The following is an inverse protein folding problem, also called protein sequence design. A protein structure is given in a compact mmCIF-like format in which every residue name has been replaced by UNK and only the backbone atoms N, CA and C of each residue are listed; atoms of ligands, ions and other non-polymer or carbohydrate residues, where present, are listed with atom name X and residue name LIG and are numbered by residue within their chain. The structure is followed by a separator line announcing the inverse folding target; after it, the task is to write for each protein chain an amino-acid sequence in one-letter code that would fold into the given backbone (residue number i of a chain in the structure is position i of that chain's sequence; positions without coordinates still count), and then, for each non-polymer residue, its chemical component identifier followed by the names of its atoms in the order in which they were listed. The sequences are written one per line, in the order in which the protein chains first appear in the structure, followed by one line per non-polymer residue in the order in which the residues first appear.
data_IF_708996532070
#
_entry.id   IF_708996532070
#
_cell.length_a   1.000
_cell.length_b   1.000
_cell.length_c   1.000
_cell.angle_alpha   90.00
_cell.angle_beta   90.00
_cell.angle_gamma   90.00
#
_symmetry.space_group_name_H-M   'P 1'
#
loop_
_entity.id
_entity.type
_entity.pdbx_description
1 polymer ?
#
# COMPACT_ATOMS: atom_id res chain seq x y z
N UNK A 1 -7.75 -29.81 -67.04
CA UNK A 1 -7.28 -29.41 -65.38
C UNK A 1 -5.90 -29.12 -65.69
N UNK A 2 -5.86 -27.91 -65.30
CA UNK A 2 -4.57 -26.95 -65.32
C UNK A 2 -4.12 -27.24 -63.71
N UNK A 3 -3.71 -28.04 -62.98
CA UNK A 3 -3.21 -27.66 -61.44
C UNK A 3 -2.21 -26.53 -61.82
N UNK A 4 -2.35 -25.94 -61.55
CA UNK A 4 -1.32 -24.34 -60.94
C UNK A 4 -0.77 -25.14 -59.90
N UNK A 5 0.60 -26.14 -60.27
CA UNK A 5 1.59 -25.73 -59.16
C UNK A 5 2.07 -24.41 -58.98
N UNK A 6 1.78 -24.00 -57.67
CA UNK A 6 1.97 -22.80 -56.92
C UNK A 6 3.55 -22.70 -56.65
N UNK A 7 4.70 -22.60 -57.54
CA UNK A 7 6.29 -23.10 -57.28
C UNK A 7 6.02 -21.67 -56.30
N UNK A 8 7.48 -22.75 -55.64
CA UNK A 8 7.71 -21.79 -54.46
C UNK A 8 8.69 -20.83 -54.04
N UNK A 9 9.39 -20.58 -55.44
CA UNK A 9 9.91 -19.52 -56.04
C UNK A 9 9.07 -18.28 -55.86
N UNK A 10 7.34 -18.72 -57.08
CA UNK A 10 6.34 -17.25 -56.72
C UNK A 10 6.20 -17.49 -54.99
N UNK A 11 6.06 -18.54 -54.13
CA UNK A 11 5.46 -17.86 -53.21
C UNK A 11 6.84 -16.85 -51.81
N UNK A 12 8.05 -17.64 -52.05
CA UNK A 12 9.22 -16.49 -51.45
C UNK A 12 8.84 -15.16 -52.22
N UNK A 13 8.96 -15.33 -53.58
CA UNK A 13 8.79 -13.81 -54.37
C UNK A 13 7.53 -12.84 -53.85
N UNK A 14 6.30 -13.23 -53.91
CA UNK A 14 5.09 -12.61 -52.89
C UNK A 14 5.49 -12.50 -51.51
N UNK A 15 6.13 -13.11 -50.38
CA UNK A 15 6.70 -12.70 -49.15
C UNK A 15 7.75 -11.38 -49.23
N UNK A 16 8.40 -11.94 -50.38
CA UNK A 16 9.48 -10.70 -50.07
C UNK A 16 8.98 -9.05 -51.22
N UNK A 17 7.99 -9.48 -51.78
CA UNK A 17 7.04 -8.27 -52.03
C UNK A 17 6.12 -7.18 -51.08
N UNK A 18 5.70 -8.13 -50.23
CA UNK A 18 4.61 -7.60 -48.55
C UNK A 18 5.90 -7.22 -47.73
N UNK A 19 6.83 -7.75 -48.09
CA UNK A 19 8.04 -7.70 -46.51
C UNK A 19 7.56 -6.24 -45.65
N UNK A 20 7.95 -5.10 -46.67
CA UNK A 20 7.79 -3.96 -45.95
C UNK A 20 6.32 -3.80 -45.17
N UNK A 21 5.09 -4.38 -45.67
CA UNK A 21 3.82 -4.30 -44.99
C UNK A 21 3.93 -4.98 -44.00
N UNK A 22 4.51 -6.13 -43.74
CA UNK A 22 4.42 -6.98 -42.98
C UNK A 22 5.71 -6.47 -41.59
N UNK A 23 6.54 -6.14 -41.96
CA UNK A 23 7.47 -5.43 -40.57
C UNK A 23 6.88 -4.13 -40.41
N UNK A 24 6.54 -3.30 -41.22
CA UNK A 24 5.89 -2.21 -40.49
C UNK A 24 4.27 -2.18 -39.68
N UNK A 25 3.59 -3.35 -40.24
CA UNK A 25 2.61 -4.19 -39.06
C UNK A 25 3.15 -4.55 -37.78
N UNK A 26 4.16 -5.30 -38.01
CA UNK A 26 4.82 -5.54 -36.55
C UNK A 26 5.50 -4.62 -35.81
N UNK A 27 6.17 -3.81 -36.35
CA UNK A 27 6.40 -2.24 -35.53
C UNK A 27 4.96 -1.39 -35.71
N UNK A 28 4.04 -1.56 -35.35
CA UNK A 28 2.91 -1.14 -35.20
C UNK A 28 2.10 -1.49 -34.31
N UNK A 29 2.06 -2.78 -34.58
CA UNK A 29 1.67 -3.43 -33.51
C UNK A 29 2.54 -3.20 -32.14
N UNK A 30 3.35 -3.63 -32.09
CA UNK A 30 4.55 -3.16 -30.76
C UNK A 30 4.16 -2.18 -29.85
N UNK A 31 4.56 -0.80 -30.79
CA UNK A 31 4.06 0.37 -30.71
C UNK A 31 2.75 0.43 -29.97
N UNK A 32 1.60 0.05 -30.40
CA UNK A 32 0.29 0.12 -29.62
C UNK A 32 0.18 -1.05 -28.33
N UNK A 33 0.80 -2.25 -28.46
CA UNK A 33 0.64 -3.01 -27.65
C UNK A 33 1.56 -2.02 -26.56
N UNK A 34 2.99 -1.62 -26.68
CA UNK A 34 3.96 -0.99 -25.37
C UNK A 34 2.98 0.57 -24.93
N UNK A 35 2.18 0.98 -25.95
CA UNK A 35 1.78 2.38 -25.65
C UNK A 35 0.21 1.67 -24.64
N UNK A 36 -0.55 0.51 -24.66
CA UNK A 36 -1.40 -0.10 -24.15
C UNK A 36 -0.59 -0.32 -22.39
N UNK A 37 0.63 -0.64 -22.62
CA UNK A 37 1.07 -1.41 -21.47
C UNK A 37 1.30 -0.26 -20.68
N UNK A 38 2.16 0.91 -21.17
CA UNK A 38 2.38 2.17 -20.30
C UNK A 38 1.17 2.94 -19.94
N UNK A 39 0.19 2.58 -20.41
CA UNK A 39 -1.08 3.05 -20.13
C UNK A 39 -2.10 2.56 -19.00
N UNK A 40 -1.71 1.32 -18.87
CA UNK A 40 -2.35 0.75 -17.94
C UNK A 40 -1.40 -0.12 -17.10
N UNK A 41 -0.43 0.27 -17.18
CA UNK A 41 1.01 0.80 -15.78
C UNK A 41 0.67 1.79 -15.02
N UNK A 42 0.65 3.10 -15.35
CA UNK A 42 0.18 4.22 -15.25
C UNK A 42 -1.33 4.13 -14.43
N UNK A 43 -2.12 4.15 -15.00
CA UNK A 43 -3.39 3.49 -14.56
C UNK A 43 -3.63 2.78 -13.16
N UNK A 44 -2.38 1.91 -13.16
CA UNK A 44 -2.69 0.94 -11.95
C UNK A 44 -1.65 1.22 -10.90
N UNK A 45 -1.15 1.95 -11.25
CA UNK A 45 0.14 2.34 -10.18
C UNK A 45 -0.17 2.89 -8.71
N UNK A 46 -0.28 2.11 -8.26
CA UNK A 46 -0.74 2.40 -6.77
C UNK A 46 0.58 3.09 -6.05
N UNK A 47 0.56 4.25 -5.09
CA UNK A 47 1.01 4.74 -4.92
C UNK A 47 0.79 4.62 -3.06
N UNK A 48 1.47 3.98 -2.20
CA UNK A 48 0.98 3.73 -0.71
C UNK A 48 1.80 4.78 -0.26
N UNK A 49 1.55 5.70 0.61
CA UNK A 49 2.66 6.53 1.50
C UNK A 49 2.07 5.93 3.32
N UNK A 50 3.05 5.48 3.90
CA UNK A 50 2.86 5.37 5.49
C UNK A 50 3.55 5.90 6.28
N UNK A 51 2.78 6.37 7.42
CA UNK A 51 3.19 7.00 8.31
C UNK A 51 2.53 6.68 9.69
N UNK A 52 4.13 6.20 10.60
CA UNK A 52 3.91 5.33 11.61
C UNK A 52 3.27 6.28 13.04
N UNK A 53 2.58 6.09 14.11
CA UNK A 53 2.16 6.77 15.13
C UNK A 53 2.77 5.98 16.45
N UNK A 54 3.49 6.87 17.13
CA UNK A 54 3.61 6.06 18.43
C UNK A 54 2.56 6.61 19.80
N UNK A 55 1.65 5.91 20.11
CA UNK A 55 0.75 6.15 21.03
C UNK A 55 1.65 6.13 22.49
N UNK A 56 1.85 7.60 23.18
CA UNK A 56 2.71 8.03 24.39
C UNK A 56 1.36 8.19 25.77
N UNK A 57 0.65 7.96 25.62
CA UNK A 57 -0.68 8.05 26.86
C UNK A 57 -0.92 6.98 27.35
N UNK A 58 -1.39 7.79 28.84
CA UNK A 58 -2.30 6.68 29.94
C UNK A 58 -3.11 6.10 29.54
N UNK A 59 -3.31 4.61 29.90
CA UNK A 59 -4.52 4.06 29.60
C UNK A 59 -4.88 3.54 28.37
N UNK A 60 -3.43 3.24 27.79
CA UNK A 60 -3.32 2.94 26.15
C UNK A 60 -2.93 1.00 26.28
N UNK A 61 -2.47 0.59 27.11
CA UNK A 61 -2.50 -0.50 26.87
C UNK A 61 -3.60 -1.17 27.57
N UNK A 62 -4.50 -0.68 28.48
CA UNK A 62 -5.83 -1.23 28.63
C UNK A 62 -6.69 -0.30 27.04
N UNK A 63 -6.64 0.12 26.33
CA UNK A 63 -7.21 0.27 25.13
C UNK A 63 -7.95 1.58 25.75
N UNK A 64 -7.74 2.36 26.58
CA UNK A 64 -8.09 3.74 27.14
C UNK A 64 -7.92 4.91 26.77
N UNK A 65 -8.48 5.91 26.98
CA UNK A 65 -8.16 7.18 26.71
C UNK A 65 -7.60 7.63 28.40
N UNK A 66 -7.15 8.59 28.55
CA UNK A 66 -6.76 9.16 30.13
C UNK A 66 -7.56 9.68 30.91
N UNK A 67 -8.42 9.95 29.76
CA UNK A 67 -10.46 10.13 30.90
C UNK A 67 -10.67 9.37 30.60
N UNK A 68 -10.33 7.95 30.59
CA UNK A 68 -10.71 6.72 30.88
C UNK A 68 -12.22 5.79 30.00
N UNK A 69 -12.01 6.93 28.86
CA UNK A 69 -12.99 6.10 27.52
C UNK A 69 -12.35 5.47 26.86
N UNK A 70 -13.49 4.49 26.23
CA UNK A 70 -12.67 3.47 25.18
C UNK A 70 -11.95 4.06 24.00
N UNK A 71 -10.59 3.68 24.10
CA UNK A 71 -9.45 3.81 22.68
C UNK A 71 -9.51 2.66 21.82
N UNK A 72 -10.17 3.44 20.02
CA UNK A 72 -10.10 2.85 18.97
C UNK A 72 -8.98 2.82 17.91
N UNK A 73 -8.40 2.14 17.53
CA UNK A 73 -7.35 2.79 16.26
C UNK A 73 -7.96 3.63 15.19
N UNK A 74 -9.70 2.74 15.16
CA UNK A 74 -10.84 3.82 13.93
C UNK A 74 -10.93 5.17 14.65
N UNK A 75 -10.66 5.26 15.77
CA UNK A 75 -11.03 6.82 16.03
C UNK A 75 -9.53 8.00 15.81
N UNK A 76 -8.75 7.42 15.31
CA UNK A 76 -7.77 8.03 14.31
C UNK A 76 -8.52 8.48 13.07
N UNK A 77 -9.06 7.61 12.49
CA UNK A 77 -9.42 8.24 11.09
C UNK A 77 -11.10 8.33 11.06
N UNK A 78 -11.32 8.49 12.07
CA UNK A 78 -13.35 9.05 12.33
C UNK A 78 -13.11 9.64 11.50
N UNK A 79 -14.54 10.10 10.73
CA UNK A 79 -14.89 10.86 9.71
C UNK A 79 -14.98 12.32 9.90
N UNK A 80 -15.27 12.40 11.30
CA UNK A 80 -15.21 14.14 11.84
C UNK A 80 -13.69 14.62 11.56
N UNK A 81 -12.66 13.79 11.91
CA UNK A 81 -11.16 14.10 11.79
C UNK A 81 -10.73 13.96 10.86
N UNK A 82 -11.42 13.57 9.44
CA UNK A 82 -10.59 13.05 7.81
C UNK A 82 -11.42 14.49 7.02
N UNK A 83 -12.92 14.57 7.62
CA UNK A 83 -13.25 15.64 7.31
C UNK A 83 -12.69 17.24 7.36
N UNK A 84 -12.17 16.94 8.68
CA UNK A 84 -11.52 18.46 9.35
C UNK A 84 -9.90 18.98 7.79
N UNK A 85 -9.43 17.95 7.97
CA UNK A 85 -8.21 17.70 7.32
C UNK A 85 -8.49 18.08 5.73
N UNK A 86 -9.36 17.11 5.23
CA UNK A 86 -9.98 17.08 3.97
C UNK A 86 -9.88 18.26 3.90
N UNK A 87 -10.89 19.25 4.54
CA UNK A 87 -11.04 20.48 4.12
C UNK A 87 -9.51 21.69 4.64
N UNK A 88 -9.00 21.57 5.27
CA UNK A 88 -8.21 22.04 5.61
C UNK A 88 -6.90 22.17 4.65
N UNK A 89 -6.85 20.85 3.99
CA UNK A 89 -5.68 20.48 2.91
C UNK A 89 -6.04 20.81 1.88
N UNK A 90 -7.38 21.26 1.80
CA UNK A 90 -7.89 21.62 0.22
C UNK A 90 -7.82 20.38 -0.75
N UNK A 91 -8.01 18.95 -0.14
CA UNK A 91 -7.56 17.45 -1.07
C UNK A 91 -8.59 17.77 -2.31
N UNK A 92 -9.36 18.02 -2.21
CA UNK A 92 -10.27 18.75 -3.36
C UNK A 92 -9.79 18.91 -4.59
N UNK A 93 -8.88 19.85 -4.61
CA UNK A 93 -8.55 20.65 -5.34
C UNK A 93 -7.48 19.80 -6.45
N UNK A 94 -7.15 18.67 -5.76
CA UNK A 94 -6.49 17.33 -6.63
C UNK A 94 -7.55 16.41 -7.30
N UNK A 95 -8.49 16.94 -7.20
CA UNK A 95 -9.37 15.88 -7.88
C UNK A 95 -9.90 14.71 -6.96
N UNK A 96 -9.86 14.55 -6.09
CA UNK A 96 -9.80 13.68 -5.15
C UNK A 96 -11.33 13.95 -4.18
N UNK A 97 -12.21 13.44 -4.57
CA UNK A 97 -13.58 13.29 -3.58
C UNK A 97 -13.33 12.99 -2.08
N UNK A 98 -14.55 13.71 -1.27
CA UNK A 98 -14.64 13.47 0.46
C UNK A 98 -14.82 11.72 0.35
N UNK A 99 -15.20 11.04 -0.31
CA UNK A 99 -15.71 9.55 -0.34
C UNK A 99 -14.07 8.58 -0.65
N UNK A 100 -13.54 9.09 -1.92
CA UNK A 100 -12.38 8.43 -1.97
C UNK A 100 -11.30 8.71 -1.51
N UNK A 101 -11.17 9.74 -0.91
CA UNK A 101 -10.62 10.74 0.40
C UNK A 101 -10.53 8.92 1.29
N UNK A 102 -11.72 9.30 1.84
CA UNK A 102 -11.64 8.61 3.18
C UNK A 102 -11.21 6.82 2.92
N UNK A 103 -11.91 6.54 1.47
CA UNK A 103 -11.57 4.85 1.30
C UNK A 103 -10.18 4.72 1.35
N UNK A 104 -9.20 5.55 0.93
CA UNK A 104 -7.64 5.74 0.70
C UNK A 104 -6.84 5.57 1.48
N UNK A 105 -7.75 5.88 2.83
CA UNK A 105 -6.88 6.19 4.18
C UNK A 105 -7.20 5.01 4.93
N UNK A 106 -6.27 4.09 5.50
CA UNK A 106 -6.16 2.91 6.04
C UNK A 106 -5.62 3.02 7.52
N UNK A 107 -5.70 2.11 8.62
CA UNK A 107 -5.07 2.14 9.86
C UNK A 107 -5.36 0.98 10.22
N UNK A 108 -3.65 0.28 11.02
CA UNK A 108 -3.70 -0.96 11.34
C UNK A 108 -2.57 -1.06 12.48
N UNK A 109 -2.60 -1.58 13.41
CA UNK A 109 -1.35 -2.24 14.64
C UNK A 109 0.05 -2.22 13.81
N UNK A 110 1.21 -1.88 14.61
CA UNK A 110 2.16 -1.62 13.85
C UNK A 110 3.08 -2.10 14.70
N UNK A 111 4.24 -2.97 14.25
CA UNK A 111 5.22 -3.59 15.73
C UNK A 111 6.75 -3.35 14.35
N UNK A 112 7.15 -2.13 14.61
CA UNK A 112 8.45 -1.57 14.30
C UNK A 112 9.33 -2.69 13.98
N UNK A 113 9.51 -3.50 15.28
CA UNK A 113 10.46 -4.53 15.57
C UNK A 113 10.47 -6.00 15.19
N UNK A 114 9.06 -5.83 14.71
CA UNK A 114 8.55 -7.56 14.00
C UNK A 114 9.73 -8.84 13.69
N UNK A 115 10.37 -7.98 12.85
CA UNK A 115 11.05 -8.95 12.14
C UNK A 115 12.51 -9.14 13.16
N UNK A 116 12.92 -8.21 14.06
CA UNK A 116 13.87 -8.89 15.04
C UNK A 116 13.47 -9.60 15.84
N UNK A 117 12.26 -9.86 16.59
CA UNK A 117 11.44 -10.37 17.30
C UNK A 117 11.56 -11.86 16.60
N UNK A 118 10.72 -12.34 15.45
CA UNK A 118 10.46 -13.11 14.95
C UNK A 118 12.22 -13.87 14.42
N UNK A 119 12.93 -12.95 14.18
CA UNK A 119 14.58 -13.44 13.72
C UNK A 119 14.95 -14.29 15.36
N UNK A 120 14.72 -13.28 16.41
CA UNK A 120 14.92 -14.17 18.19
C UNK A 120 14.35 -15.41 18.10
N UNK A 121 13.39 -15.42 17.79
CA UNK A 121 12.61 -16.69 17.83
C UNK A 121 12.99 -17.84 16.99
N UNK A 122 13.38 -17.40 15.97
CA UNK A 122 13.94 -18.40 14.73
C UNK A 122 15.38 -19.09 15.64
N UNK A 123 16.24 -18.00 15.96
CA UNK A 123 17.54 -18.45 16.61
C UNK A 123 17.38 -19.40 17.39
N UNK A 124 16.07 -19.67 18.58
CA UNK A 124 16.49 -20.16 19.59
C UNK A 124 15.84 -21.65 18.66
N UNK A 125 15.20 -21.61 18.04
CA UNK A 125 14.39 -23.28 17.34
C UNK A 125 15.45 -23.41 16.85
N UNK A 126 16.74 -22.97 16.13
CA UNK A 126 17.82 -23.30 15.24
C UNK A 126 18.34 -24.14 16.10
N UNK A 127 18.31 -24.05 17.37
CA UNK A 127 19.35 -24.21 18.53
C UNK A 127 19.02 -25.60 18.70
N UNK A 128 18.04 -26.16 18.56
CA UNK A 128 17.77 -27.31 18.86
C UNK A 128 17.21 -27.65 20.46
N UNK A 129 16.56 -26.23 20.34
CA UNK A 129 15.53 -26.04 21.86
C UNK A 129 14.97 -27.05 22.29
N UNK A 130 14.36 -27.50 23.13
CA UNK A 130 13.03 -28.46 23.81
C UNK A 130 12.07 -28.25 23.91
N UNK A 131 11.57 -29.03 23.52
CA UNK A 131 9.68 -28.17 23.39
C UNK A 131 9.19 -27.57 24.37
N UNK A 132 9.56 -27.43 25.97
CA UNK A 132 9.14 -26.47 26.60
C UNK A 132 10.06 -24.96 26.43
N UNK A 133 11.34 -24.88 25.98
CA UNK A 133 11.76 -24.05 26.11
C UNK A 133 11.22 -23.13 24.66
N UNK A 134 10.77 -24.02 23.43
CA UNK A 134 9.91 -23.49 22.67
C UNK A 134 8.86 -22.75 22.84
N UNK A 135 8.26 -23.61 23.60
CA UNK A 135 6.80 -23.05 23.56
C UNK A 135 6.85 -21.42 24.61
N UNK A 136 7.76 -21.50 25.47
CA UNK A 136 8.33 -19.97 26.34
C UNK A 136 8.73 -19.25 25.64
N UNK A 137 9.40 -19.49 24.62
CA UNK A 137 9.98 -18.35 23.41
C UNK A 137 8.55 -18.24 23.11
N UNK A 138 7.81 -18.82 22.41
CA UNK A 138 6.79 -18.67 21.53
C UNK A 138 5.64 -17.48 22.22
N UNK A 139 5.23 -18.14 23.26
CA UNK A 139 4.58 -17.06 24.41
C UNK A 139 4.84 -15.86 24.56
N UNK A 140 6.36 -15.73 24.46
CA UNK A 140 7.00 -14.25 25.05
C UNK A 140 7.09 -13.65 23.70
N UNK A 141 7.37 -13.96 22.41
CA UNK A 141 6.78 -13.25 21.17
C UNK A 141 5.65 -13.13 20.70
N UNK A 142 4.43 -13.28 21.48
CA UNK A 142 3.25 -13.64 21.31
C UNK A 142 3.02 -12.00 21.89
N UNK A 143 3.66 -12.03 23.56
CA UNK A 143 3.33 -11.25 24.66
C UNK A 143 3.94 -9.98 24.00
N UNK A 144 5.49 -9.82 23.12
CA UNK A 144 6.07 -8.74 22.69
C UNK A 144 5.63 -8.53 21.49
N UNK A 145 4.91 -9.14 20.52
CA UNK A 145 4.17 -8.68 19.34
C UNK A 145 3.07 -7.85 19.76
N UNK A 146 2.35 -8.25 20.50
CA UNK A 146 1.07 -7.63 21.34
C UNK A 146 1.63 -5.97 21.74
N UNK A 147 2.53 -6.13 22.67
CA UNK A 147 2.66 -5.01 23.52
C UNK A 147 3.12 -3.51 22.43
N UNK A 148 3.75 -4.27 21.31
CA UNK A 148 4.44 -3.38 20.07
C UNK A 148 3.12 -2.92 19.79
N UNK A 149 2.49 -3.96 18.98
CA UNK A 149 1.43 -3.24 18.38
C UNK A 149 0.45 -2.63 18.90
N UNK A 150 0.21 -2.57 20.48
CA UNK A 150 -0.35 -1.55 21.08
C UNK A 150 0.21 -0.30 20.91
N UNK A 151 1.54 0.05 21.31
CA UNK A 151 2.31 1.17 21.10
C UNK A 151 2.22 1.68 19.92
N UNK A 152 1.69 1.36 18.76
CA UNK A 152 2.38 1.38 17.31
C UNK A 152 0.98 1.33 16.47
N UNK A 153 0.71 2.45 15.49
CA UNK A 153 -0.10 2.38 14.58
C UNK A 153 0.48 2.41 12.92
N UNK A 154 -0.05 2.07 11.74
CA UNK A 154 0.57 2.72 11.13
C UNK A 154 -0.80 3.41 10.34
N UNK A 155 -0.86 4.40 9.66
CA UNK A 155 -1.43 4.96 8.68
C UNK A 155 -1.15 4.69 7.42
N UNK A 156 -1.51 4.19 6.50
CA UNK A 156 -1.72 4.21 4.78
C UNK A 156 -2.67 5.03 3.83
N UNK A 157 -2.06 5.95 3.29
CA UNK A 157 -3.09 6.20 1.92
C UNK A 157 -2.38 5.79 0.74
N UNK A 158 -3.13 5.06 0.16
CA UNK A 158 -3.18 4.78 -0.91
C UNK A 158 -4.26 5.65 -1.95
N UNK A 159 -2.79 5.96 -3.35
CA UNK A 159 -3.48 6.50 -4.28
C UNK A 159 -3.36 5.84 -5.53
N UNK A 160 -4.65 5.87 -6.17
CA UNK A 160 -4.47 5.00 -7.69
C UNK A 160 -4.86 6.25 -8.80
N UNK A 161 -4.25 6.56 -9.32
CA UNK A 161 -4.57 7.55 -10.59
C UNK A 161 -4.60 8.88 -9.91
N UNK A 162 -4.05 9.48 -8.96
CA UNK A 162 -4.19 10.79 -8.36
C UNK A 162 -2.67 11.00 -8.07
N UNK A 163 -2.65 12.93 -8.75
CA UNK A 163 -1.32 13.49 -8.64
C UNK A 163 -1.34 14.63 -7.60
N UNK A 164 -1.37 13.71 -6.44
CA UNK A 164 -0.80 14.55 -5.22
C UNK A 164 0.79 14.54 -4.36
N UNK A 165 1.67 14.95 -4.49
CA UNK A 165 2.89 15.17 -4.38
C UNK A 165 2.98 14.49 -3.21
N UNK A 166 4.26 13.94 -2.62
CA UNK A 166 4.35 12.68 -1.95
C UNK A 166 4.64 13.70 -0.56
N UNK A 167 5.08 14.98 -0.47
CA UNK A 167 5.11 15.98 0.48
C UNK A 167 3.49 16.42 0.73
N UNK A 168 3.09 16.65 0.09
CA UNK A 168 1.52 17.09 0.71
C UNK A 168 0.68 15.42 0.89
N UNK A 169 1.11 14.50 0.43
CA UNK A 169 0.71 13.20 1.67
C UNK A 169 0.98 12.84 3.03
N UNK A 170 3.01 13.00 3.36
CA UNK A 170 3.37 13.05 4.23
C UNK A 170 2.76 14.27 5.06
N UNK A 171 2.17 15.38 4.76
CA UNK A 171 1.51 16.69 5.33
C UNK A 171 0.45 15.88 5.54
N UNK A 172 -0.84 15.35 4.86
CA UNK A 172 -1.77 15.01 5.14
C UNK A 172 -2.31 14.02 6.45
N UNK A 173 -0.79 12.93 6.38
CA UNK A 173 -0.97 11.90 7.07
C UNK A 173 -0.19 12.38 8.32
N UNK A 174 0.22 13.46 8.62
CA UNK A 174 0.55 14.26 9.69
C UNK A 174 -0.58 15.03 10.55
N UNK A 175 -1.54 15.76 9.59
CA UNK A 175 -2.43 16.43 10.14
C UNK A 175 -3.43 15.99 10.53
N UNK A 176 -3.45 14.29 10.29
CA UNK A 176 -4.13 13.30 10.84
C UNK A 176 -4.55 13.16 12.04
N UNK A 177 -2.99 12.68 12.47
CA UNK A 177 -3.06 12.44 13.67
C UNK A 177 -2.78 13.55 14.48
N UNK A 178 -2.40 14.74 14.21
CA UNK A 178 -2.43 16.37 14.69
C UNK A 178 -3.90 16.56 15.38
N UNK A 179 -4.53 16.16 14.32
CA UNK A 179 -6.19 16.68 14.29
C UNK A 179 -7.10 15.90 15.42
N UNK A 180 -6.68 14.53 15.38
CA UNK A 180 -6.97 13.24 16.25
C UNK A 180 -6.31 13.57 17.64
N UNK A 181 -5.03 13.98 17.94
CA UNK A 181 -4.54 14.26 19.76
C UNK A 181 -4.90 15.32 20.04
N UNK A 182 -5.59 16.94 19.17
CA UNK A 182 -6.52 17.88 19.89
C UNK A 182 -7.95 17.20 19.98
N UNK A 183 -8.33 16.18 19.35
CA UNK A 183 -9.79 16.13 19.76
C UNK A 183 -10.44 15.39 20.63
N UNK A 184 -9.04 13.94 20.81
CA UNK A 184 -8.99 13.30 22.03
C UNK A 184 -8.34 13.22 23.19
N UNK A 185 -7.65 14.32 23.27
CA UNK A 185 -6.78 14.26 24.40
C UNK A 185 -6.82 16.27 25.30
N UNK A 186 -7.29 16.43 24.40
CA UNK A 186 -7.86 17.77 24.95
C UNK A 186 -9.44 17.68 25.43
#
# INVERSE_FOLDING_TARGET
SDTSEISLKDLIRGIWAVRGYLVGGMLLSALIAGALLLAFRVATYENVTEYVIEFRFEGRENNQYPNGTPFSLSDIIAPAVLSDVYEAEKISQFGLSYRDFQSAITIAPFAPERQKLIDKFQAIDARRATTAELNEAQEQLQRDLTAASQRYAVIRFTTTGYSIPASGIAKVLTDIAKSWERNAID
#
